data_IF_273740534320
#
_entry.id   IF_273740534320
#
_cell.length_a   1.000
_cell.length_b   1.000
_cell.length_c   1.000
_cell.angle_alpha   90.00
_cell.angle_beta   90.00
_cell.angle_gamma   90.00
#
_symmetry.space_group_name_H-M   'P 1'
#
loop_
_entity.id
_entity.type
_entity.pdbx_description
1 polymer ?
#
# COMPACT_ATOMS: atom_id res chain seq x y z
N UNK A 1 5.12 10.85 -1.10
CA UNK A 1 4.81 11.05 -2.77
C UNK A 1 4.41 12.60 -2.77
N UNK A 2 4.84 12.64 -4.13
CA UNK A 2 4.65 14.76 -3.72
C UNK A 2 3.32 15.14 -4.05
N UNK A 3 2.38 14.22 -4.43
CA UNK A 3 0.64 14.25 -4.09
C UNK A 3 0.39 14.90 -3.20
N UNK A 4 0.81 14.00 -1.88
CA UNK A 4 0.56 14.49 -0.69
C UNK A 4 1.03 16.16 0.47
N UNK A 5 1.98 17.15 -0.91
CA UNK A 5 2.19 18.08 -0.42
C UNK A 5 1.29 19.05 -0.41
N UNK A 6 0.21 18.91 -1.43
CA UNK A 6 -1.03 19.62 -2.01
C UNK A 6 -2.84 19.01 -1.21
N UNK A 7 -2.65 16.87 -1.27
CA UNK A 7 -3.25 16.22 -0.69
C UNK A 7 -3.27 15.24 0.65
N UNK A 8 -3.14 15.91 1.73
CA UNK A 8 -2.21 15.27 2.61
C UNK A 8 -3.25 14.59 2.93
N UNK A 9 -2.64 13.46 4.06
CA UNK A 9 -3.94 12.63 5.30
C UNK A 9 -5.03 13.23 5.77
N UNK A 10 -5.18 14.81 6.23
CA UNK A 10 -6.64 15.17 6.65
C UNK A 10 -7.60 15.26 5.62
N UNK A 11 -6.71 16.16 4.88
CA UNK A 11 -8.09 16.47 3.23
C UNK A 11 -8.51 14.84 2.96
N UNK A 12 -7.79 13.83 2.97
CA UNK A 12 -7.76 12.37 2.18
C UNK A 12 -8.96 11.90 3.21
N UNK A 13 -8.52 11.76 4.47
CA UNK A 13 -9.65 11.75 5.48
C UNK A 13 -10.90 11.71 5.28
N UNK A 14 -10.82 13.33 5.21
CA UNK A 14 -12.16 13.83 5.22
C UNK A 14 -13.16 13.81 3.95
N UNK A 15 -12.37 14.06 2.24
CA UNK A 15 -12.77 13.00 0.99
C UNK A 15 -13.80 11.51 1.49
N UNK A 16 -12.62 10.67 2.29
CA UNK A 16 -13.38 9.13 2.23
C UNK A 16 -14.29 9.24 2.93
N UNK A 17 -14.53 10.30 4.42
CA UNK A 17 -15.77 9.99 5.06
C UNK A 17 -16.95 10.07 4.32
N UNK A 18 -17.23 11.25 3.37
CA UNK A 18 -17.52 12.24 2.50
C UNK A 18 -18.59 11.13 1.39
N UNK A 19 -17.24 10.28 0.87
CA UNK A 19 -17.35 9.66 -0.04
C UNK A 19 -18.57 8.17 0.63
N UNK A 20 -17.92 7.76 1.99
CA UNK A 20 -18.70 6.58 2.53
C UNK A 20 -19.79 7.17 2.79
N UNK A 21 -20.29 8.53 3.85
CA UNK A 21 -21.39 8.75 3.72
C UNK A 21 -22.27 8.36 2.46
N UNK A 22 -22.05 9.02 1.22
CA UNK A 22 -23.05 9.43 0.22
C UNK A 22 -22.86 8.08 -1.04
N UNK A 23 -21.99 7.18 -0.60
CA UNK A 23 -22.14 5.60 -1.43
C UNK A 23 -22.45 4.69 -0.96
N UNK A 24 -21.91 4.53 0.75
CA UNK A 24 -22.17 3.94 1.67
C UNK A 24 -20.94 2.41 0.94
N UNK A 25 -20.28 2.65 0.37
CA UNK A 25 -19.50 1.68 -0.15
C UNK A 25 -17.98 1.90 0.73
N UNK A 26 -17.52 0.60 0.74
CA UNK A 26 -16.62 0.32 1.56
C UNK A 26 -15.17 0.54 0.73
N UNK A 27 -14.43 1.14 1.11
CA UNK A 27 -12.61 1.41 0.58
C UNK A 27 -11.50 0.34 1.02
N UNK A 28 -10.95 -0.01 -0.27
CA UNK A 28 -9.76 -0.75 -0.29
C UNK A 28 -8.47 0.35 -0.34
N UNK A 29 -7.88 0.41 1.11
CA UNK A 29 -6.19 1.06 1.05
C UNK A 29 -5.48 0.20 0.07
N UNK A 30 -4.67 0.47 -0.88
CA UNK A 30 -3.17 -0.17 -1.30
C UNK A 30 -2.25 0.29 -0.63
N UNK A 31 -1.31 -0.99 0.00
CA UNK A 31 -0.49 -0.43 0.58
C UNK A 31 1.15 -1.03 0.10
N UNK A 32 2.12 -0.38 -0.57
CA UNK A 32 3.19 -1.00 -0.77
C UNK A 32 4.34 -1.27 0.44
N UNK A 33 4.77 -2.54 0.34
CA UNK A 33 5.63 -2.76 1.13
C UNK A 33 7.12 -2.49 0.86
N UNK A 34 7.50 -1.07 1.41
CA UNK A 34 9.22 -0.73 0.77
C UNK A 34 9.67 -1.11 2.61
N UNK A 35 11.21 -1.87 2.27
CA UNK A 35 11.96 -2.18 3.22
C UNK A 35 12.90 -0.91 3.37
N UNK A 36 12.50 -1.32 5.23
CA UNK A 36 13.13 0.14 6.39
C UNK A 36 12.61 1.40 5.90
N UNK A 37 11.76 1.54 5.05
CA UNK A 37 10.91 2.62 4.58
C UNK A 37 9.29 3.06 4.98
N UNK A 38 8.59 2.00 5.00
CA UNK A 38 7.05 2.13 5.45
C UNK A 38 6.63 0.88 5.97
N UNK A 39 7.77 -0.36 6.67
CA UNK A 39 7.38 -1.55 6.25
C UNK A 39 7.67 -1.67 8.78
N UNK A 40 7.90 -0.52 9.11
CA UNK A 40 7.95 -1.19 10.08
C UNK A 40 6.52 -1.46 11.30
N UNK A 41 6.77 -1.86 12.45
CA UNK A 41 5.73 -2.18 13.32
C UNK A 41 4.78 -0.82 13.80
N UNK A 42 5.33 0.18 13.99
CA UNK A 42 4.61 1.82 14.39
C UNK A 42 4.02 2.18 13.00
N UNK A 43 4.56 1.82 11.52
CA UNK A 43 3.50 1.61 10.47
C UNK A 43 2.51 1.14 10.31
N UNK A 44 2.60 0.10 10.73
CA UNK A 44 1.34 -0.74 10.70
C UNK A 44 0.14 -0.45 11.79
N UNK A 45 0.74 -0.33 13.03
CA UNK A 45 -0.18 0.30 13.80
C UNK A 45 -0.36 1.77 13.73
N UNK A 46 -0.21 2.76 12.64
CA UNK A 46 -0.19 4.16 12.01
C UNK A 46 -1.66 3.66 11.15
N UNK A 47 -1.38 2.97 10.29
CA UNK A 47 -2.04 2.48 9.28
C UNK A 47 -3.98 1.68 10.23
N UNK A 48 -3.34 0.89 10.85
CA UNK A 48 -4.53 0.32 11.62
C UNK A 48 -5.31 1.38 12.47
N UNK A 49 -4.97 3.15 12.66
CA UNK A 49 -5.50 4.22 13.31
C UNK A 49 -6.17 4.87 12.09
N UNK A 50 -5.49 4.55 10.69
CA UNK A 50 -5.95 5.59 9.41
C UNK A 50 -6.87 4.68 9.26
N UNK A 51 -7.08 3.47 9.23
CA UNK A 51 -8.17 2.56 8.51
C UNK A 51 -9.34 2.97 9.01
N UNK A 52 -9.40 2.95 10.43
CA UNK A 52 -10.79 3.26 11.02
C UNK A 52 -11.96 4.21 10.55
N UNK A 53 -11.29 5.26 10.29
CA UNK A 53 -12.02 6.31 9.36
C UNK A 53 -13.46 5.87 8.98
N UNK A 54 -13.02 4.83 8.01
CA UNK A 54 -14.51 4.37 7.24
C UNK A 54 -14.21 2.69 7.34
N UNK A 55 -15.45 2.08 7.17
CA UNK A 55 -14.98 0.64 6.67
C UNK A 55 -14.55 0.46 5.57
N UNK A 56 -13.36 -0.76 5.93
CA UNK A 56 -12.57 -0.80 4.87
C UNK A 56 -11.91 -1.50 4.81
N UNK A 57 -10.98 -2.28 3.76
CA UNK A 57 -9.87 -3.41 3.72
C UNK A 57 -8.76 -2.81 3.08
N UNK A 58 -7.58 -3.74 3.57
CA UNK A 58 -6.05 -3.22 2.99
C UNK A 58 -5.66 -4.35 2.24
N UNK A 59 -5.22 -4.02 1.26
CA UNK A 59 -4.16 -5.23 0.08
C UNK A 59 -2.78 -4.68 0.38
N UNK A 60 -2.09 -4.93 1.07
CA UNK A 60 -0.33 -5.02 1.02
C UNK A 60 0.09 -5.35 -0.13
N UNK A 61 1.09 -4.70 -0.68
CA UNK A 61 1.06 -4.94 -2.06
C UNK A 61 3.19 -5.29 -1.82
N UNK A 62 3.45 -6.30 -2.41
CA UNK A 62 4.82 -6.74 -2.66
C UNK A 62 5.65 -5.72 -3.70
N UNK A 63 6.50 -5.14 -2.92
CA UNK A 63 7.12 -3.97 -4.07
C UNK A 63 8.07 -4.97 -4.81
N UNK A 64 7.92 -4.56 -6.17
CA UNK A 64 8.99 -5.44 -7.38
C UNK A 64 10.13 -4.43 -7.87
N UNK A 65 11.30 -5.12 -7.79
CA UNK A 65 12.38 -4.46 -8.13
C UNK A 65 12.17 -3.68 -9.61
N UNK A 66 11.98 -2.39 -9.49
CA UNK A 66 12.55 -1.77 -10.82
C UNK A 66 13.80 -1.21 -10.84
N UNK A 67 14.32 -1.37 -12.28
CA UNK A 67 16.08 -0.82 -12.26
C UNK A 67 15.60 0.68 -12.48
N UNK A 68 17.17 0.89 -11.57
CA UNK A 68 17.47 2.82 -11.05
C UNK A 68 16.71 2.93 -9.74
N UNK A 69 15.92 2.09 -9.34
CA UNK A 69 15.19 2.66 -8.17
C UNK A 69 15.52 2.42 -6.72
N UNK A 70 16.11 2.82 -5.94
CA UNK A 70 17.32 2.00 -4.76
C UNK A 70 15.94 1.69 -3.60
N UNK A 71 15.13 1.52 -3.71
CA UNK A 71 13.96 0.72 -2.65
C UNK A 71 14.01 -0.64 -3.11
N UNK A 72 13.65 -1.48 -2.22
CA UNK A 72 13.79 -3.14 -1.39
C UNK A 72 12.27 -3.83 -1.14
N UNK A 73 12.03 -4.63 -1.49
CA UNK A 73 11.11 -5.44 -1.14
C UNK A 73 11.27 -5.66 -0.06
N UNK A 74 10.16 -5.66 0.95
CA UNK A 74 10.46 -5.95 2.36
C UNK A 74 10.40 -7.91 2.71
N UNK A 75 11.34 -8.39 3.34
CA UNK A 75 11.68 -9.37 4.05
C UNK A 75 10.23 -10.30 4.32
N UNK A 76 10.21 -11.38 3.91
CA UNK A 76 8.68 -12.00 4.36
C UNK A 76 8.59 -12.21 5.61
N UNK A 77 9.44 -12.35 6.70
CA UNK A 77 9.29 -12.04 8.11
C UNK A 77 8.58 -10.90 8.39
N UNK A 78 9.19 -9.96 7.39
CA UNK A 78 8.58 -8.64 7.83
C UNK A 78 7.21 -8.51 7.52
N UNK A 79 6.62 -8.70 5.95
CA UNK A 79 5.36 -8.59 5.78
C UNK A 79 4.65 -10.04 6.41
N UNK A 80 5.29 -10.76 6.96
CA UNK A 80 4.12 -11.63 8.12
C UNK A 80 4.02 -11.15 9.01
N UNK A 81 5.38 -10.43 9.77
CA UNK A 81 4.87 -9.63 11.13
C UNK A 81 3.94 -8.19 11.02
N UNK A 82 3.72 -7.79 9.76
CA UNK A 82 3.06 -6.51 9.39
C UNK A 82 1.68 -6.52 9.49
N UNK A 83 1.28 -7.87 8.72
CA UNK A 83 0.08 -8.31 8.58
C UNK A 83 -0.40 -9.10 9.94
N UNK A 84 0.04 -9.57 10.50
CA UNK A 84 -0.34 -10.03 12.05
C UNK A 84 -0.93 -9.07 12.88
N UNK A 85 -0.22 -7.79 12.52
CA UNK A 85 -0.73 -6.42 13.69
C UNK A 85 -2.01 -6.25 12.86
N UNK A 86 -1.79 -6.25 11.62
CA UNK A 86 -3.09 -5.83 11.03
C UNK A 86 -4.37 -6.73 11.54
N UNK A 87 -4.18 -7.78 11.29
CA UNK A 87 -5.51 -9.07 11.60
C UNK A 87 -5.57 -9.09 13.04
N UNK A 88 -4.71 -8.99 14.19
CA UNK A 88 -4.90 -9.01 15.76
C UNK A 88 -5.75 -7.55 15.75
N UNK A 89 -5.52 -6.37 15.17
CA UNK A 89 -6.48 -5.45 15.26
C UNK A 89 -7.51 -5.65 15.08
N UNK A 90 -8.14 -6.38 14.19
CA UNK A 90 -9.72 -6.80 13.46
C UNK A 90 -9.51 -6.04 11.91
N UNK A 91 -8.20 -5.81 11.61
CA UNK A 91 -8.75 -4.99 9.63
C UNK A 91 -8.23 -6.15 8.78
N UNK A 92 -9.36 -6.17 8.09
CA UNK A 92 -9.13 -6.93 6.98
C UNK A 92 -8.12 -6.83 5.87
N UNK A 93 -7.26 -7.99 6.09
CA UNK A 93 -6.23 -7.65 5.25
C UNK A 93 -5.91 -8.89 3.94
N UNK A 94 -5.28 -8.67 2.93
CA UNK A 94 -4.50 -9.27 1.76
C UNK A 94 -3.49 -9.23 1.22
N UNK A 95 -2.75 -10.02 0.91
CA UNK A 95 -1.84 -9.84 0.59
C UNK A 95 -1.19 -10.25 -0.49
N UNK A 96 -1.31 -9.34 -1.95
CA UNK A 96 -1.08 -9.49 -3.08
C UNK A 96 0.68 -9.83 -3.66
N UNK A 97 0.80 -10.55 -3.64
CA UNK A 97 1.98 -11.38 -4.33
C UNK A 97 2.30 -10.98 -5.57
N UNK A 98 3.53 -10.72 -5.90
CA UNK A 98 3.21 -10.29 -7.44
C UNK A 98 3.45 -11.49 -8.16
N UNK A 99 2.62 -11.61 -8.74
CA UNK A 99 2.48 -12.86 -10.36
C UNK A 99 3.77 -12.56 -11.54
N UNK A 100 4.47 -12.89 -11.65
CA UNK A 100 5.49 -13.18 -13.17
C UNK A 100 6.82 -12.22 -12.15
N UNK A 101 7.33 -12.19 -11.46
CA UNK A 101 9.41 -12.08 -11.21
C UNK A 101 9.88 -12.54 -12.46
N UNK A 102 9.15 -13.87 -12.75
CA UNK A 102 9.91 -14.81 -13.98
C UNK A 102 9.20 -14.42 -15.40
N UNK A 103 8.95 -13.63 -15.60
CA UNK A 103 8.35 -12.94 -16.86
C UNK A 103 8.48 -11.29 -17.35
N UNK A 104 8.98 -10.74 -15.74
CA UNK A 104 9.28 -9.42 -16.56
C UNK A 104 7.83 -8.27 -16.44
N UNK A 105 6.85 -8.69 -15.84
CA UNK A 105 5.17 -8.73 -16.29
C UNK A 105 4.31 -7.59 -14.82
N UNK A 106 5.56 -7.26 -13.50
CA UNK A 106 5.10 -6.77 -12.53
C UNK A 106 4.77 -5.42 -12.92
N UNK A 107 3.68 -4.95 -12.07
CA UNK A 107 3.01 -3.42 -11.87
C UNK A 107 4.78 -2.72 -11.53
N UNK A 108 4.57 -1.68 -12.55
CA UNK A 108 5.78 -0.65 -12.43
C UNK A 108 6.38 -0.42 -13.46
N UNK A 109 6.53 -1.95 -14.51
CA UNK A 109 7.69 -1.98 -15.59
C UNK A 109 6.77 -1.69 -16.76
N UNK A 110 5.91 -0.95 -16.61
CA UNK A 110 5.25 -0.32 -18.02
C UNK A 110 6.19 1.00 -18.10
N UNK A 111 6.86 1.44 -17.83
CA UNK A 111 7.73 2.41 -18.21
C UNK A 111 8.65 2.82 -18.76
N UNK A 112 9.63 1.73 -19.45
CA UNK A 112 10.39 1.59 -20.16
C UNK A 112 10.44 1.45 -21.74
N UNK A 113 9.33 1.47 -22.50
CA UNK A 113 9.24 1.16 -23.71
C UNK A 113 8.76 3.14 -24.52
N UNK A 114 9.44 3.65 -23.99
CA UNK A 114 9.71 4.96 -24.45
C UNK A 114 10.97 4.73 -25.41
N UNK A 115 11.09 4.04 -26.48
CA UNK A 115 11.89 3.84 -27.35
C UNK A 115 11.92 5.33 -28.28
N UNK A 116 13.94 5.82 -28.18
CA UNK A 116 13.69 6.96 -28.86
C UNK A 116 13.57 7.05 -29.71
N UNK A 117 12.66 7.96 -30.84
CA UNK A 117 12.53 8.27 -32.11
C UNK A 117 13.08 9.95 -31.79
#
# INVERSE_FOLDING_TARGET
MSINETNNLELLQNSLRYYFMKTNQKVTYEYVMLSEVNDSDEDANNLVKFSRIVPSKINLIEYNLVQGISFKKSPPERVDRFMKILKDSGVIVNLRKSRGEDVNAACGQLALNKTNE
#
